data_IF_974340623975
#
_entry.id   IF_974340623975
#
_cell.length_a   1.000
_cell.length_b   1.000
_cell.length_c   1.000
_cell.angle_alpha   90.00
_cell.angle_beta   90.00
_cell.angle_gamma   90.00
#
_symmetry.space_group_name_H-M   'P 1'
#
loop_
_entity.id
_entity.type
_entity.pdbx_description
1 polymer ?
#
# COMPACT_ATOMS: atom_id res chain seq x y z
N UNK A 1 18.16 2.03 -23.04
CA UNK A 1 17.30 3.08 -23.97
C UNK A 1 16.56 4.04 -22.85
N UNK A 2 16.73 5.46 -23.01
CA UNK A 2 15.87 6.31 -22.55
C UNK A 2 14.21 6.04 -22.67
N UNK A 3 13.27 5.77 -20.49
CA UNK A 3 12.41 6.14 -21.51
C UNK A 3 11.66 7.07 -22.13
N UNK A 4 11.05 7.03 -23.52
CA UNK A 4 10.86 7.97 -23.97
C UNK A 4 9.94 8.45 -22.62
N UNK A 5 9.84 10.07 -23.05
CA UNK A 5 8.76 10.82 -22.43
C UNK A 5 7.26 10.80 -22.77
N UNK A 6 6.49 10.67 -21.92
CA UNK A 6 4.48 10.26 -22.91
C UNK A 6 4.16 11.78 -22.23
N UNK A 7 3.97 12.03 -22.92
CA UNK A 7 2.75 12.94 -22.97
C UNK A 7 1.05 13.19 -22.08
N UNK A 8 1.60 12.28 -20.95
CA UNK A 8 0.70 11.33 -19.98
C UNK A 8 0.83 12.50 -18.74
N UNK A 9 -0.86 13.06 -17.91
CA UNK A 9 -0.38 13.50 -16.91
C UNK A 9 -0.26 12.72 -15.94
N UNK A 10 1.13 12.79 -15.17
CA UNK A 10 1.46 11.91 -13.96
C UNK A 10 0.80 12.44 -12.66
N UNK A 11 0.95 11.58 -11.91
CA UNK A 11 -0.05 11.79 -10.51
C UNK A 11 1.65 11.66 -9.78
N UNK A 12 1.73 12.09 -8.43
CA UNK A 12 2.44 12.28 -7.39
C UNK A 12 2.98 11.28 -6.29
N UNK A 13 4.37 11.19 -6.39
CA UNK A 13 4.68 10.37 -4.91
C UNK A 13 4.66 11.38 -4.04
N UNK A 14 3.96 11.63 -2.68
CA UNK A 14 4.40 11.86 -1.58
C UNK A 14 4.80 10.89 -0.19
N UNK A 15 5.63 11.36 0.61
CA UNK A 15 5.94 10.61 1.68
C UNK A 15 5.42 10.85 2.95
N UNK A 16 4.66 9.98 3.59
CA UNK A 16 4.23 9.98 5.11
C UNK A 16 5.18 9.46 6.21
N UNK A 17 5.62 10.61 7.22
CA UNK A 17 6.08 9.40 8.31
C UNK A 17 4.84 9.39 9.22
N UNK A 18 4.90 8.41 9.90
CA UNK A 18 3.99 7.77 11.15
C UNK A 18 4.79 7.04 12.47
N UNK A 19 4.75 7.79 13.69
CA UNK A 19 5.30 7.29 14.68
C UNK A 19 3.64 6.10 15.28
N UNK A 20 4.61 4.68 14.99
CA UNK A 20 3.37 3.86 15.67
C UNK A 20 3.65 3.53 16.73
N UNK A 21 1.94 3.98 17.94
CA UNK A 21 2.21 3.21 19.00
C UNK A 21 2.42 1.66 19.14
N UNK A 22 1.91 1.20 18.31
CA UNK A 22 1.38 -0.35 18.07
C UNK A 22 2.88 -1.41 17.62
N UNK A 23 3.58 -0.76 17.39
CA UNK A 23 4.96 -1.12 16.94
C UNK A 23 6.10 -1.09 17.77
N UNK A 24 5.92 0.39 18.96
CA UNK A 24 6.61 0.57 19.66
C UNK A 24 7.01 -0.41 20.35
N UNK A 25 8.33 -0.51 21.13
CA UNK A 25 8.68 -1.63 21.76
C UNK A 25 8.39 -3.11 21.47
N UNK A 26 8.67 -3.46 19.71
CA UNK A 26 8.22 -4.78 19.34
C UNK A 26 9.43 -5.50 19.80
N UNK A 27 9.51 -6.89 19.85
CA UNK A 27 10.56 -7.57 20.68
C UNK A 27 11.66 -7.71 19.79
N UNK A 28 11.45 -7.46 18.21
CA UNK A 28 12.87 -7.57 17.01
C UNK A 28 13.97 -6.19 17.29
N UNK A 29 12.79 -4.72 18.08
CA UNK A 29 13.58 -3.71 18.06
C UNK A 29 13.60 -3.05 16.95
N UNK A 30 12.85 -3.63 15.96
CA UNK A 30 12.59 -2.60 14.75
C UNK A 30 11.77 -1.44 14.89
N UNK A 31 12.60 -0.24 13.75
CA UNK A 31 12.21 1.06 14.01
C UNK A 31 10.10 1.12 13.79
N UNK A 32 9.61 1.90 15.41
CA UNK A 32 8.02 1.99 15.07
C UNK A 32 7.61 3.73 14.56
N UNK A 33 9.05 4.31 14.19
CA UNK A 33 8.88 5.37 13.11
C UNK A 33 8.98 5.05 11.90
N UNK A 34 7.65 4.75 10.85
CA UNK A 34 7.73 4.33 9.65
C UNK A 34 7.70 5.39 8.55
N UNK A 35 8.52 5.12 7.33
CA UNK A 35 7.95 6.20 6.39
C UNK A 35 7.67 5.33 4.96
N UNK A 36 6.81 5.86 4.52
CA UNK A 36 5.57 5.08 3.62
C UNK A 36 5.75 6.53 2.08
N UNK A 37 5.68 5.88 1.21
CA UNK A 37 5.25 6.71 -0.22
C UNK A 37 4.30 6.53 -0.38
N UNK A 38 3.37 7.47 -0.84
CA UNK A 38 1.34 7.13 -1.09
C UNK A 38 1.48 8.06 -2.58
N UNK A 39 0.94 6.60 -3.52
CA UNK A 39 1.08 7.57 -5.02
C UNK A 39 -0.51 8.48 -4.40
N UNK A 40 -0.38 9.81 -5.04
CA UNK A 40 -1.74 10.53 -5.76
C UNK A 40 -2.08 10.65 -6.96
N UNK A 41 -3.27 10.40 -7.60
CA UNK A 41 -3.62 10.54 -9.06
C UNK A 41 -3.56 12.06 -9.54
N UNK A 42 -3.18 12.46 -10.69
CA UNK A 42 -3.02 13.62 -11.26
C UNK A 42 -4.57 14.70 -10.47
N UNK A 43 -5.68 14.01 -10.99
CA UNK A 43 -6.96 14.42 -10.70
C UNK A 43 -7.02 14.77 -9.36
N UNK A 44 -6.14 14.56 -8.08
CA UNK A 44 -6.15 15.43 -6.97
C UNK A 44 -5.75 16.35 -6.64
N UNK A 45 -5.00 16.98 -7.60
CA UNK A 45 -4.23 18.52 -7.27
C UNK A 45 -4.91 19.03 -8.89
N UNK A 46 -5.80 18.39 -9.35
CA UNK A 46 -6.92 19.44 -10.80
C UNK A 46 -7.40 20.73 -9.26
N UNK A 47 -7.82 21.42 -9.95
CA UNK A 47 -8.52 22.65 -9.53
C UNK A 47 -10.48 22.13 -9.82
N UNK A 48 -10.26 21.64 -10.43
CA UNK A 48 -11.57 21.23 -11.13
C UNK A 48 -12.66 19.94 -10.11
N UNK A 49 -11.25 19.43 -9.42
CA UNK A 49 -11.75 18.60 -8.57
C UNK A 49 -11.01 18.83 -6.83
N UNK A 50 -11.02 19.74 -6.53
CA UNK A 50 -11.02 20.48 -5.10
C UNK A 50 -11.75 20.05 -4.21
N UNK A 51 -13.03 19.21 -4.09
CA UNK A 51 -13.23 18.34 -3.26
C UNK A 51 -13.66 17.25 -3.37
N UNK A 52 -12.97 16.53 -4.72
CA UNK A 52 -13.17 15.12 -4.82
C UNK A 52 -12.60 14.38 -3.88
N UNK A 53 -13.32 13.33 -3.23
CA UNK A 53 -12.57 12.46 -2.40
C UNK A 53 -12.37 11.06 -3.38
N UNK A 54 -11.64 10.31 -3.21
CA UNK A 54 -11.11 9.27 -3.63
C UNK A 54 -10.91 7.68 -3.16
N UNK A 55 -11.32 6.78 -3.70
CA UNK A 55 -10.90 5.54 -3.26
C UNK A 55 -9.74 5.44 -2.42
N UNK A 56 -8.86 4.42 -2.28
CA UNK A 56 -7.58 4.10 -1.26
C UNK A 56 -7.76 2.68 -1.62
N UNK A 57 -6.29 2.64 -1.97
CA UNK A 57 -5.86 1.13 -2.12
C UNK A 57 -4.46 1.26 -1.34
N UNK A 58 -4.10 0.03 -0.34
CA UNK A 58 -2.92 -0.35 -0.09
C UNK A 58 -2.13 -1.85 -0.65
N UNK A 59 -1.23 -1.83 -0.93
CA UNK A 59 -0.41 -2.25 -1.44
C UNK A 59 0.68 -2.66 -0.99
N UNK A 60 0.47 -4.66 -0.74
CA UNK A 60 1.33 -4.87 0.27
C UNK A 60 2.43 -5.86 -0.50
N UNK A 61 3.76 -5.38 0.28
CA UNK A 61 5.02 -5.77 -0.68
C UNK A 61 5.06 -7.09 -0.39
N UNK A 62 6.02 -8.18 -1.35
CA UNK A 62 6.16 -9.70 -0.81
C UNK A 62 7.00 -9.73 0.35
N UNK A 63 7.93 -10.61 0.82
CA UNK A 63 8.68 -10.83 2.17
C UNK A 63 10.11 -10.24 1.54
N UNK A 64 10.47 -10.16 0.24
CA UNK A 64 11.97 -9.29 0.10
C UNK A 64 11.98 -7.62 -0.17
N UNK A 65 10.20 -7.32 -0.53
CA UNK A 65 10.06 -6.12 -0.88
C UNK A 65 9.50 -5.22 -0.29
N UNK A 66 9.55 -3.87 -0.25
CA UNK A 66 8.86 -2.76 0.23
C UNK A 66 8.01 -1.98 -0.47
N UNK A 67 7.35 -1.14 0.70
CA UNK A 67 7.07 -0.11 0.13
C UNK A 67 8.09 0.83 -0.94
N UNK A 68 8.84 1.44 -0.62
CA UNK A 68 10.00 1.87 -1.37
C UNK A 68 10.07 1.42 -2.96
N UNK A 69 10.40 -0.04 -2.90
CA UNK A 69 10.64 -0.55 -3.93
C UNK A 69 9.71 -0.64 -5.13
N UNK A 70 7.93 -0.55 -4.81
CA UNK A 70 6.97 -0.08 -5.67
C UNK A 70 7.21 1.51 -6.33
N UNK A 71 8.07 2.52 -5.85
CA UNK A 71 8.06 3.98 -6.59
C UNK A 71 9.34 3.81 -7.45
N UNK A 72 10.09 2.58 -6.64
CA UNK A 72 12.02 3.18 -7.49
C UNK A 72 11.67 3.24 -9.11
N UNK A 73 12.60 3.91 -9.56
CA UNK A 73 12.63 3.73 -11.34
C UNK A 73 13.40 2.87 -11.80
N UNK A 74 12.76 2.16 -12.80
CA UNK A 74 13.57 0.81 -13.25
C UNK A 74 13.82 0.99 -14.86
N UNK A 75 14.75 0.78 -15.42
CA UNK A 75 15.42 0.98 -16.79
C UNK A 75 14.73 0.95 -17.88
N UNK A 76 13.98 -1.08 -17.89
CA UNK A 76 13.54 -1.14 -18.81
C UNK A 76 11.40 -1.42 -18.18
N UNK A 77 11.39 -1.25 -17.07
CA UNK A 77 9.70 -1.45 -16.97
C UNK A 77 9.02 -0.10 -16.07
N UNK A 78 7.94 -0.26 -16.12
CA UNK A 78 7.23 0.77 -15.54
C UNK A 78 6.80 0.37 -13.86
N UNK A 79 7.37 1.30 -13.12
CA UNK A 79 6.52 1.40 -11.60
C UNK A 79 5.54 1.30 -11.33
N UNK A 80 4.93 0.98 -10.35
CA UNK A 80 3.64 1.05 -10.31
C UNK A 80 2.74 2.34 -10.49
N UNK A 81 3.41 3.05 -9.76
CA UNK A 81 2.74 3.89 -10.38
C UNK A 81 2.55 4.73 -11.79
N UNK A 82 3.57 4.67 -12.40
CA UNK A 82 3.97 4.77 -14.04
C UNK A 82 2.54 4.17 -15.07
N UNK A 83 2.55 3.07 -14.74
CA UNK A 83 1.46 2.12 -14.92
C UNK A 83 0.51 2.69 -14.40
N UNK A 84 0.25 3.21 -13.56
CA UNK A 84 -1.70 3.53 -13.11
C UNK A 84 -1.42 4.57 -14.05
N UNK A 85 -0.82 5.49 -13.71
CA UNK A 85 -0.83 6.81 -14.39
C UNK A 85 -1.48 6.85 -16.59
N UNK A 86 -0.55 5.44 -16.89
CA UNK A 86 -0.64 5.35 -18.24
C UNK A 86 -2.24 4.39 -17.92
N UNK A 87 -2.73 3.63 -17.10
CA UNK A 87 -4.09 3.00 -17.52
C UNK A 87 -4.97 3.83 -17.05
N UNK A 88 -4.94 4.96 -16.01
CA UNK A 88 -5.87 6.32 -15.82
C UNK A 88 -5.91 7.11 -17.19
N UNK A 89 -5.17 7.40 -17.64
CA UNK A 89 -5.02 8.09 -19.39
C UNK A 89 -5.55 7.30 -20.01
N UNK A 90 -5.78 5.85 -20.40
CA UNK A 90 -6.13 5.02 -20.91
C UNK A 90 -7.99 4.95 -20.57
N UNK A 91 -8.35 5.41 -19.60
CA UNK A 91 -10.07 5.04 -18.70
C UNK A 91 -9.89 3.47 -18.90
N UNK A 92 -8.76 3.00 -18.34
CA UNK A 92 -8.87 1.44 -18.06
C UNK A 92 -9.21 1.67 -16.60
N UNK A 93 -8.58 2.34 -15.60
CA UNK A 93 -8.66 2.15 -14.27
C UNK A 93 -9.32 4.40 -14.09
N UNK A 94 -10.18 4.01 -13.12
CA UNK A 94 -10.49 5.35 -12.07
C UNK A 94 -9.68 5.45 -11.51
N UNK A 95 -9.74 7.04 -11.20
CA UNK A 95 -8.11 7.70 -10.20
C UNK A 95 -8.51 7.12 -8.98
N UNK A 96 -7.61 7.00 -8.15
CA UNK A 96 -7.51 6.33 -6.83
C UNK A 96 -6.30 6.76 -6.21
N UNK A 97 -5.92 6.28 -4.51
CA UNK A 97 -5.05 6.81 -4.09
C UNK A 97 -4.20 5.45 -3.67
N UNK A 98 -2.94 5.26 -3.29
CA UNK A 98 -2.44 4.12 -3.34
C UNK A 98 -1.21 4.42 -1.99
N UNK A 99 -1.61 3.61 -1.02
CA UNK A 99 -0.93 3.54 -0.01
C UNK A 99 0.33 2.17 -0.06
N UNK A 100 1.50 2.50 0.24
CA UNK A 100 2.82 1.41 -0.34
C UNK A 100 3.14 1.47 1.09
N UNK A 101 2.49 0.20 2.65
CA UNK A 101 2.89 0.66 3.91
C UNK A 101 4.35 0.26 3.74
N UNK A 102 4.95 0.67 4.69
CA UNK A 102 6.43 -0.04 5.45
C UNK A 102 6.18 -1.05 6.54
N UNK A 103 6.01 -1.86 6.47
CA UNK A 103 6.09 -3.30 7.38
C UNK A 103 6.88 -4.03 7.09
N UNK A 104 8.41 -3.72 6.37
CA UNK A 104 9.80 -4.42 6.48
C UNK A 104 10.43 -4.27 7.58
N UNK A 105 10.53 -5.37 8.42
CA UNK A 105 11.51 -6.15 9.84
C UNK A 105 13.03 -6.06 9.33
N UNK A 106 13.47 -6.13 10.57
CA UNK A 106 15.24 -7.04 10.23
C UNK A 106 14.99 -8.16 10.09
N UNK A 107 13.82 -9.15 9.95
CA UNK A 107 14.20 -11.06 9.46
C UNK A 107 13.77 -10.59 7.78
N UNK A 108 13.23 -9.83 7.52
CA UNK A 108 12.37 -9.11 6.15
C UNK A 108 11.10 -8.73 6.12
N UNK A 109 10.41 -8.87 4.69
CA UNK A 109 8.82 -8.58 5.35
C UNK A 109 8.44 -9.49 6.24
N UNK A 110 6.97 -8.99 6.03
CA UNK A 110 6.23 -10.18 7.22
C UNK A 110 5.09 -10.91 6.42
N UNK A 111 4.01 -11.28 6.92
CA UNK A 111 2.94 -11.41 6.36
C UNK A 111 1.69 -10.54 6.56
N UNK A 112 1.51 -9.72 7.57
CA UNK A 112 0.87 -8.36 7.60
C UNK A 112 -0.32 -8.96 8.53
N UNK A 113 -0.07 -9.97 9.35
CA UNK A 113 -0.47 -10.46 10.75
C UNK A 113 -0.13 -9.61 12.00
N UNK A 114 -0.93 -9.94 13.30
CA UNK A 114 -0.79 -9.78 14.49
C UNK A 114 0.35 -10.75 14.93
N UNK A 115 1.64 -10.65 15.40
CA UNK A 115 2.31 -11.93 16.13
C UNK A 115 2.90 -11.03 17.22
N UNK A 116 3.48 -12.04 18.13
CA UNK A 116 3.91 -11.74 19.54
C UNK A 116 5.30 -11.63 19.36
N UNK A 117 5.87 -12.50 18.39
CA UNK A 117 7.47 -12.55 18.38
C UNK A 117 7.73 -10.85 16.96
N UNK A 118 7.16 -10.77 16.33
CA UNK A 118 7.65 -9.76 15.02
C UNK A 118 6.86 -8.40 15.68
N UNK A 119 5.59 -8.46 16.08
CA UNK A 119 5.05 -7.28 15.77
C UNK A 119 3.45 -6.99 15.69
N UNK A 120 2.44 -6.50 16.00
CA UNK A 120 1.18 -6.56 15.29
C UNK A 120 0.83 -5.73 14.19
N UNK A 121 1.10 -6.12 13.21
CA UNK A 121 1.09 -5.41 11.72
C UNK A 121 -0.10 -5.51 11.13
N UNK A 122 -0.89 -6.29 11.46
CA UNK A 122 -2.25 -6.04 11.17
C UNK A 122 -3.31 -5.12 12.06
N UNK A 123 -2.51 -4.77 12.95
CA UNK A 123 -3.64 -3.45 14.09
C UNK A 123 -2.74 -2.16 13.31
N UNK A 124 -1.46 -2.28 13.17
CA UNK A 124 -0.86 -1.17 12.78
C UNK A 124 -1.51 -0.84 11.52
N UNK A 125 -1.60 -1.65 10.33
CA UNK A 125 -2.53 -1.41 8.88
C UNK A 125 -4.04 -0.65 9.20
N UNK A 126 -4.59 -1.63 10.17
CA UNK A 126 -6.10 -0.97 10.48
C UNK A 126 -6.35 -0.25 11.68
N UNK A 127 -5.61 0.14 12.53
CA UNK A 127 -5.71 1.19 13.43
C UNK A 127 -5.19 2.27 13.73
N UNK A 128 -4.09 2.18 12.47
CA UNK A 128 -3.18 3.43 12.90
C UNK A 128 -3.02 3.72 11.38
N UNK A 129 -3.07 3.23 10.38
CA UNK A 129 -2.43 3.64 8.93
C UNK A 129 -4.06 4.19 8.29
N UNK A 130 -4.77 3.34 8.58
CA UNK A 130 -6.18 3.58 7.66
C UNK A 130 -6.57 4.93 8.32
N UNK A 131 -6.83 5.35 9.58
CA UNK A 131 -7.36 6.69 10.56
C UNK A 131 -6.42 7.41 9.64
N UNK A 132 -4.94 7.77 9.78
CA UNK A 132 -3.94 8.48 9.61
C UNK A 132 -4.23 8.90 8.34
N UNK A 133 -4.34 7.70 7.24
CA UNK A 133 -4.55 8.29 5.60
C UNK A 133 -6.14 9.05 5.43
N UNK A 134 -6.85 8.26 5.88
CA UNK A 134 -8.65 9.44 5.83
C UNK A 134 -8.40 10.77 6.68
N UNK A 135 -7.20 10.70 7.57
CA UNK A 135 -7.28 12.05 8.31
C UNK A 135 -6.61 13.47 7.00
N UNK A 136 -5.23 12.73 6.71
CA UNK A 136 -4.14 13.37 5.80
C UNK A 136 -5.09 13.78 4.29
N UNK A 137 -5.24 12.62 3.85
CA UNK A 137 -5.97 12.67 2.61
C UNK A 137 -7.65 13.09 2.15
N UNK A 138 -7.86 13.31 1.16
CA UNK A 138 -8.96 13.11 0.49
C UNK A 138 -9.62 12.01 0.00
N UNK A 139 -9.24 11.09 0.48
CA UNK A 139 -10.25 9.50 0.78
C UNK A 139 -11.54 9.15 0.80
N UNK A 140 -12.04 8.72 0.64
CA UNK A 140 -13.32 7.77 0.97
C UNK A 140 -13.38 6.73 2.29
N UNK A 141 -13.55 7.74 3.37
CA UNK A 141 -13.22 7.10 4.48
C UNK A 141 -14.55 6.10 4.65
N UNK A 142 -14.52 5.04 4.11
CA UNK A 142 -15.29 3.45 4.14
C UNK A 142 -14.57 2.26 3.38
N UNK A 143 -15.32 1.54 4.01
CA UNK A 143 -14.65 -0.15 3.78
C UNK A 143 -15.17 -0.28 2.51
N UNK A 144 -16.59 -0.16 1.55
CA UNK A 144 -16.62 0.13 0.70
C UNK A 144 -15.77 0.65 -0.74
N UNK A 145 -14.69 1.57 -0.26
CA UNK A 145 -14.08 2.40 -1.02
C UNK A 145 -12.26 2.19 -0.93
N UNK A 146 -12.44 1.30 0.24
CA UNK A 146 -11.04 0.72 0.69
C UNK A 146 -10.94 -0.59 0.33
N UNK A 147 -9.28 -0.57 -0.47
CA UNK A 147 -9.20 -1.88 -0.84
C UNK A 147 -7.98 -2.67 -0.31
N UNK A 148 -7.58 -3.85 -0.20
CA UNK A 148 -5.92 -4.25 0.18
C UNK A 148 -5.51 -5.41 -1.02
N UNK A 149 -4.33 -5.51 -1.55
CA UNK A 149 -3.78 -6.42 -2.32
C UNK A 149 -2.45 -6.59 -2.27
N UNK A 150 -1.83 -7.25 -2.48
CA UNK A 150 -0.54 -7.55 -2.75
C UNK A 150 -0.16 -9.03 -3.21
N UNK A 151 1.18 -8.78 -3.17
CA UNK A 151 1.84 -10.37 -4.18
C UNK A 151 2.62 -11.39 -2.90
N UNK A 152 2.87 -12.32 -3.00
CA UNK A 152 3.76 -13.69 -2.27
C UNK A 152 3.29 -13.23 -0.91
N UNK A 153 4.10 -13.16 0.34
CA UNK A 153 3.81 -12.77 1.45
C UNK A 153 2.36 -11.43 2.00
N UNK A 154 2.23 -10.41 0.74
CA UNK A 154 1.86 -9.62 0.45
C UNK A 154 -0.15 -9.69 0.06
N UNK A 155 -0.10 -11.05 -0.88
CA UNK A 155 -1.07 -11.50 -1.29
C UNK A 155 -1.67 -12.78 -0.29
N UNK A 156 -0.87 -13.28 1.07
CA UNK A 156 -1.28 -13.90 2.40
C UNK A 156 -1.85 -13.02 2.95
N UNK A 157 -1.43 -11.59 3.12
CA UNK A 157 -1.87 -10.68 3.92
C UNK A 157 -3.07 -10.03 3.35
N UNK A 158 -2.96 -9.98 2.33
CA UNK A 158 -4.50 -9.43 1.72
C UNK A 158 -5.81 -10.76 2.32
N UNK A 159 -5.32 -12.01 1.90
CA UNK A 159 -6.39 -12.90 1.90
C UNK A 159 -6.90 -12.62 3.74
N UNK A 160 -6.04 -12.67 4.52
CA UNK A 160 -6.15 -12.67 6.06
C UNK A 160 -6.70 -11.88 5.95
N UNK A 161 -6.81 -10.45 5.80
CA UNK A 161 -7.34 -8.78 5.83
C UNK A 161 -8.85 -8.65 5.38
N UNK A 162 -8.94 -9.95 4.08
CA UNK A 162 -10.31 -10.15 3.67
C UNK A 162 -11.13 -10.94 4.47
N UNK A 163 -10.58 -11.95 5.16
CA UNK A 163 -11.07 -13.04 5.76
C UNK A 163 -11.61 -12.82 7.46
N UNK A 164 -10.63 -12.03 8.19
CA UNK A 164 -10.53 -11.53 9.32
C UNK A 164 -10.88 -9.75 9.71
N UNK A 165 -10.39 -9.01 8.77
CA UNK A 165 -10.35 -7.54 9.06
C UNK A 165 -11.50 -7.21 8.18
N UNK A 166 -12.45 -7.64 7.91
CA UNK A 166 -13.47 -7.67 6.80
C UNK A 166 -14.55 -6.08 7.29
N UNK A 167 -14.33 -5.41 8.22
CA UNK A 167 -14.80 -3.97 9.04
C UNK A 167 -13.86 -3.04 8.02
N UNK A 168 -12.64 -3.39 7.47
CA UNK A 168 -11.66 -1.93 7.03
C UNK A 168 -11.90 -2.39 5.42
N UNK A 169 -11.93 -3.41 5.12
CA UNK A 169 -11.95 -3.89 3.68
C UNK A 169 -13.01 -4.32 2.75
N UNK A 170 -13.25 -3.22 1.66
CA UNK A 170 -14.28 -3.71 0.70
C UNK A 170 -14.02 -4.22 -0.53
N UNK A 171 -12.38 -4.63 -0.60
CA UNK A 171 -12.17 -5.55 -1.77
C UNK A 171 -10.66 -6.02 -1.04
N UNK A 172 -10.25 -7.27 -1.91
CA UNK A 172 -9.20 -7.50 -1.86
C UNK A 172 -8.70 -8.19 -3.09
N UNK A 173 -7.39 -8.01 -3.49
CA UNK A 173 -6.54 -8.74 -4.53
C UNK A 173 -5.35 -9.53 -3.97
N UNK A 174 -5.56 -10.67 -3.99
CA UNK A 174 -4.51 -12.08 -4.19
C UNK A 174 -3.81 -12.12 -4.81
N UNK A 175 -2.42 -12.03 -5.21
CA UNK A 175 -1.77 -12.22 -6.43
C UNK A 175 -0.31 -13.67 -6.17
N UNK A 176 -0.41 -14.39 -6.33
CA UNK A 176 0.28 -15.62 -5.49
C UNK A 176 0.75 -15.53 -4.11
N UNK A 177 -0.56 -15.50 -3.40
CA UNK A 177 -0.42 -15.70 -1.73
C UNK A 177 0.11 -16.82 -1.81
N UNK A 178 0.91 -15.94 -0.52
CA UNK A 178 1.52 -17.87 0.15
C UNK A 178 0.55 -18.78 0.73
N UNK A 179 -0.06 -20.02 0.44
CA UNK A 179 -1.09 -20.78 1.19
C UNK A 179 -0.72 -22.01 1.65
N UNK A 180 0.65 -22.27 1.41
CA UNK A 180 1.24 -23.86 2.27
C UNK A 180 2.58 -23.71 2.80
N UNK A 181 2.51 -23.21 3.79
CA UNK A 181 4.01 -23.11 4.63
C UNK A 181 4.81 -23.92 4.82
N UNK A 182 4.06 -25.18 4.74
CA UNK A 182 5.34 -26.26 4.55
C UNK A 182 6.35 -26.46 3.54
N UNK A 183 5.76 -25.73 2.36
CA UNK A 183 6.25 -26.10 1.31
C UNK A 183 7.04 -24.18 0.50
N UNK A 184 7.06 -23.45 1.60
CA UNK A 184 7.33 -21.83 1.29
C UNK A 184 8.70 -21.52 2.07
N UNK A 185 8.41 -21.95 3.40
CA UNK A 185 9.17 -21.87 3.89
C UNK A 185 10.33 -22.65 4.34
#
# INVERSE_FOLDING_TARGET
MLKKSTNIKKGSIIFFEHTSKILKGNLLGDPHIRTFPVYIPWQYHSARNKNRKFPVLFDLAGFTGSGLGRVNWKNFEESVPERIDRLIHQQKLKPFIIVFPDCFTSLGGNQYINSSAIGRYADYLTLELIPHIDSELRSLASREHRGCLGKSSGGYGALIHGMKYTKFWGAIGSHSGDAYFDFVY
#
